data_IF_356672327611
#
_entry.id   IF_356672327611
#
_cell.length_a   1.000
_cell.length_b   1.000
_cell.length_c   1.000
_cell.angle_alpha   90.00
_cell.angle_beta   90.00
_cell.angle_gamma   90.00
#
_symmetry.space_group_name_H-M   'P 1'
#
loop_
_entity.id
_entity.type
_entity.pdbx_description
1 polymer ?
#
# COMPACT_ATOMS: atom_id res chain seq x y z
N UNK A 1 18.56 -10.15 4.66
CA UNK A 1 18.06 -9.69 3.29
C UNK A 1 18.78 -7.82 2.85
N UNK A 2 20.18 -8.38 2.21
CA UNK A 2 21.29 -7.24 2.08
C UNK A 2 20.88 -7.34 0.61
N UNK A 3 19.91 -7.69 0.06
CA UNK A 3 19.92 -8.05 -1.40
C UNK A 3 18.71 -6.75 -2.02
N UNK A 4 17.67 -6.29 -0.86
CA UNK A 4 17.22 -4.93 -0.56
C UNK A 4 17.38 -3.43 -0.75
N UNK A 5 16.89 -3.10 -1.94
CA UNK A 5 17.16 -1.41 -1.51
C UNK A 5 17.01 -0.62 -0.36
N UNK A 6 17.93 -0.26 0.14
CA UNK A 6 17.73 0.66 1.72
C UNK A 6 16.38 1.60 1.94
N UNK A 7 15.97 1.96 0.28
CA UNK A 7 14.69 2.64 0.65
C UNK A 7 13.31 2.20 0.18
N UNK A 8 13.54 0.76 0.77
CA UNK A 8 12.34 0.29 0.15
C UNK A 8 11.64 -0.02 1.78
N UNK A 9 10.33 0.26 2.20
CA UNK A 9 9.20 0.68 3.32
C UNK A 9 9.07 -0.56 3.55
N UNK A 10 9.82 -1.00 4.51
CA UNK A 10 9.92 -2.35 4.81
C UNK A 10 8.41 -3.06 5.84
N UNK A 11 7.57 -1.70 5.93
CA UNK A 11 6.06 -1.98 6.53
C UNK A 11 5.23 -1.75 5.75
N UNK A 12 5.36 -1.90 4.45
CA UNK A 12 4.36 -1.62 3.47
C UNK A 12 2.94 -2.60 3.32
N UNK A 13 2.20 -1.96 3.60
CA UNK A 13 0.75 -2.28 3.70
C UNK A 13 -0.46 -1.76 2.84
N UNK A 14 -1.14 -2.88 2.73
CA UNK A 14 -2.47 -2.38 1.91
C UNK A 14 -3.83 -3.03 2.12
N UNK A 15 -4.84 -2.49 2.44
CA UNK A 15 -6.01 -3.06 2.39
C UNK A 15 -6.48 -4.25 1.62
N UNK A 16 -7.05 -5.56 2.04
CA UNK A 16 -7.78 -6.40 1.08
C UNK A 16 -9.19 -5.57 1.12
N UNK A 17 -9.55 -6.64 -0.06
CA UNK A 17 -10.99 -5.53 -0.71
C UNK A 17 -11.44 -6.74 -1.42
N UNK A 18 -13.27 -6.67 -0.84
CA UNK A 18 -13.74 -7.67 -1.75
C UNK A 18 -13.97 -8.10 -2.73
N UNK A 19 -13.91 -8.45 -3.25
CA UNK A 19 -14.49 -8.66 -4.67
C UNK A 19 -15.87 -8.23 -5.11
N UNK A 20 -15.45 -7.50 -6.40
CA UNK A 20 -14.90 -7.25 -7.13
C UNK A 20 -13.67 -5.64 -6.82
N UNK A 21 -13.48 -5.10 -6.16
CA UNK A 21 -13.11 -3.91 -5.70
C UNK A 21 -11.61 -4.36 -5.49
N UNK A 22 -10.68 -3.57 -5.85
CA UNK A 22 -9.45 -3.22 -6.00
C UNK A 22 -8.59 -1.91 -4.85
N UNK A 23 -7.99 -2.12 -4.30
CA UNK A 23 -7.12 -1.18 -3.31
C UNK A 23 -6.65 0.07 -4.10
N UNK A 24 -7.42 1.25 -4.43
CA UNK A 24 -6.50 2.28 -5.09
C UNK A 24 -6.41 3.55 -4.08
N UNK A 25 -4.56 3.58 -4.54
CA UNK A 25 -4.43 4.95 -3.54
C UNK A 25 -5.34 6.55 -4.02
N UNK A 26 -5.61 6.88 -2.38
CA UNK A 26 -6.52 8.30 -2.50
C UNK A 26 -5.61 9.42 -3.55
N UNK A 27 -4.01 9.17 -3.33
CA UNK A 27 -3.81 10.56 -3.94
C UNK A 27 -2.67 11.56 -3.06
N UNK A 28 -2.87 11.17 -1.81
CA UNK A 28 -2.63 11.50 -0.94
C UNK A 28 -2.30 11.09 0.64
N UNK A 29 -1.51 11.88 1.27
CA UNK A 29 -0.79 10.66 2.63
C UNK A 29 0.42 9.90 2.24
N UNK A 30 1.21 8.98 2.63
CA UNK A 30 1.98 7.89 2.36
C UNK A 30 1.87 6.60 1.69
N UNK A 31 2.18 6.18 0.31
CA UNK A 31 1.98 5.29 -0.42
C UNK A 31 2.04 4.30 0.09
N UNK A 32 2.46 3.82 1.03
CA UNK A 32 3.08 2.47 2.07
C UNK A 32 1.96 2.17 3.09
N UNK A 33 1.34 3.20 3.54
CA UNK A 33 0.14 2.54 4.62
C UNK A 33 -1.10 2.72 3.92
N UNK A 34 -1.61 1.72 4.46
CA UNK A 34 -2.97 1.19 4.19
C UNK A 34 -4.22 1.76 4.17
N UNK A 35 -3.98 2.59 5.11
CA UNK A 35 -5.09 4.12 5.67
C UNK A 35 -5.33 5.04 4.20
N UNK A 36 -4.34 5.05 3.37
CA UNK A 36 -4.69 6.04 2.18
C UNK A 36 -4.78 5.41 1.10
N UNK A 37 -5.16 4.03 1.58
CA UNK A 37 -5.96 3.33 -0.06
C UNK A 37 -7.53 3.28 0.48
N UNK A 38 -7.93 2.95 -1.02
CA UNK A 38 -9.76 2.98 -1.01
C UNK A 38 -10.07 1.55 -2.10
N UNK A 39 -10.99 0.86 -1.46
CA UNK A 39 -11.33 -0.24 -2.09
C UNK A 39 -12.45 0.46 -3.40
N UNK A 40 -12.24 0.45 -4.53
CA UNK A 40 -13.00 1.31 -5.65
C UNK A 40 -12.78 0.36 -7.18
#
# INVERSE_FOLDING_TARGET
NTELPQDWAPDRTRPLCPYPLIARYNGQGDSEKAENFSCK
#
